data_IF_406384871327
#
_entry.id   IF_406384871327
#
_cell.length_a   1.000
_cell.length_b   1.000
_cell.length_c   1.000
_cell.angle_alpha   90.00
_cell.angle_beta   90.00
_cell.angle_gamma   90.00
#
_symmetry.space_group_name_H-M   'P 1'
#
loop_
_entity.id
_entity.type
_entity.pdbx_description
1 polymer ?
#
# COMPACT_ATOMS: atom_id res chain seq x y z
N UNK A 1 22.30 -12.88 -6.26
CA UNK A 1 21.15 -12.42 -5.19
C UNK A 1 20.33 -11.30 -5.84
N UNK A 2 18.98 -11.52 -5.26
CA UNK A 2 18.00 -10.33 -5.83
C UNK A 2 18.30 -9.17 -5.98
N UNK A 3 18.43 -8.13 -6.83
CA UNK A 3 18.87 -6.97 -6.62
C UNK A 3 17.23 -6.29 -6.15
N UNK A 4 16.46 -6.65 -5.67
CA UNK A 4 15.21 -5.77 -5.55
C UNK A 4 15.55 -5.04 -4.19
N UNK A 5 14.81 -4.04 -3.97
CA UNK A 5 15.03 -2.79 -2.93
C UNK A 5 14.54 -3.05 -1.42
N UNK A 6 14.65 -3.31 -0.49
CA UNK A 6 14.63 -3.20 0.81
C UNK A 6 13.48 -2.67 0.87
N UNK A 7 12.97 -3.09 2.03
CA UNK A 7 11.89 -2.80 2.25
C UNK A 7 11.71 -1.33 3.13
N UNK A 8 12.65 -0.73 3.59
CA UNK A 8 12.87 0.11 4.32
C UNK A 8 12.95 1.70 2.93
N UNK A 9 13.48 0.78 1.75
CA UNK A 9 13.36 2.03 0.71
C UNK A 9 12.21 2.13 -0.02
N UNK A 10 11.74 0.69 0.32
CA UNK A 10 10.25 0.71 -0.45
C UNK A 10 9.09 1.97 0.39
N UNK A 11 9.25 1.69 1.85
CA UNK A 11 8.28 2.61 2.52
C UNK A 11 8.77 4.20 2.61
N UNK A 12 10.31 4.23 2.41
CA UNK A 12 10.53 6.16 2.28
C UNK A 12 10.13 6.56 1.23
N UNK A 13 10.13 5.72 -0.54
CA UNK A 13 9.72 6.06 -1.48
C UNK A 13 8.14 6.39 -1.23
N UNK A 14 7.20 5.53 -0.68
CA UNK A 14 5.86 5.30 -0.43
C UNK A 14 5.67 6.87 -0.31
N UNK A 15 6.10 7.48 1.38
CA UNK A 15 6.00 8.12 2.17
C UNK A 15 6.52 9.75 1.08
N UNK A 16 7.49 9.58 0.20
CA UNK A 16 7.97 11.12 -0.27
C UNK A 16 6.99 11.00 -1.79
N UNK A 17 6.56 9.78 -2.27
CA UNK A 17 5.48 9.97 -3.24
C UNK A 17 4.26 10.65 -2.65
N UNK A 18 3.53 10.25 -1.21
CA UNK A 18 2.62 10.88 -0.94
C UNK A 18 2.76 12.21 -0.34
N UNK A 19 3.61 12.89 0.15
CA UNK A 19 4.46 14.35 0.21
C UNK A 19 4.52 14.45 -0.86
N UNK A 20 4.97 14.44 -1.95
CA UNK A 20 4.73 15.25 -3.17
C UNK A 20 3.43 15.34 -3.60
N UNK A 21 2.54 14.19 -3.70
CA UNK A 21 1.29 14.53 -4.21
C UNK A 21 0.60 15.47 -3.40
N UNK A 22 0.37 15.59 -2.15
CA UNK A 22 0.36 16.20 -1.30
C UNK A 22 0.59 17.61 -1.47
N UNK A 23 1.94 18.23 -2.20
CA UNK A 23 2.46 19.46 -2.63
C UNK A 23 1.84 19.83 -3.77
N UNK A 24 1.95 18.94 -4.91
CA UNK A 24 1.64 19.41 -5.70
C UNK A 24 0.20 19.83 -5.95
N UNK A 25 -0.75 18.89 -5.21
CA UNK A 25 -2.16 18.79 -4.97
C UNK A 25 -2.69 20.65 -4.80
N UNK A 26 -2.26 20.95 -3.51
CA UNK A 26 -1.87 21.82 -2.80
C UNK A 26 -1.51 23.28 -3.85
N UNK A 27 -0.93 23.07 -4.20
CA UNK A 27 -0.32 24.09 -5.63
C UNK A 27 -1.23 24.05 -6.81
N UNK A 28 -2.05 23.15 -7.03
CA UNK A 28 -3.31 23.00 -7.95
C UNK A 28 -4.50 23.69 -7.29
N UNK A 29 -4.71 23.32 -6.26
CA UNK A 29 -6.07 24.34 -5.78
C UNK A 29 -5.17 25.41 -5.04
N UNK A 30 -4.19 26.42 -5.52
CA UNK A 30 -4.15 27.69 -4.71
C UNK A 30 -4.10 27.23 -3.15
N UNK A 31 -3.50 26.07 -2.41
CA UNK A 31 -3.98 25.71 -1.40
C UNK A 31 -5.20 26.00 -0.31
N UNK A 32 -6.40 25.56 -1.16
CA UNK A 32 -7.82 25.73 -1.28
C UNK A 32 -8.45 24.26 -0.51
N UNK A 33 -7.43 23.58 -0.86
CA UNK A 33 -8.09 21.83 -0.73
C UNK A 33 -7.00 21.13 -0.65
N UNK A 34 -7.22 20.12 0.71
CA UNK A 34 -5.89 19.05 0.86
C UNK A 34 -6.49 18.09 0.37
N UNK A 35 -5.35 17.25 -0.41
CA UNK A 35 -5.29 15.56 -0.94
C UNK A 35 -6.56 14.94 -0.66
N UNK A 36 -7.18 14.86 0.35
CA UNK A 36 -8.16 13.85 0.69
C UNK A 36 -9.47 14.73 -0.75
N UNK A 37 -9.91 15.40 -1.10
CA UNK A 37 -10.03 16.41 -1.74
C UNK A 37 -10.01 15.88 -3.22
N UNK A 38 -8.50 15.34 -3.67
CA UNK A 38 -8.74 15.35 -4.92
C UNK A 38 -8.67 13.15 -5.47
N UNK A 39 -8.45 13.34 -7.31
CA UNK A 39 -8.90 12.02 -7.52
C UNK A 39 -7.56 11.48 -6.68
N UNK A 40 -8.40 9.68 -6.63
CA UNK A 40 -7.48 9.19 -5.84
C UNK A 40 -6.23 8.30 -6.57
N UNK A 41 -6.19 8.22 -7.82
CA UNK A 41 -5.05 8.13 -8.88
C UNK A 41 -3.70 9.16 -8.53
N UNK A 42 -4.03 10.55 -8.12
CA UNK A 42 -2.90 11.41 -8.18
C UNK A 42 -2.25 11.00 -6.90
N UNK A 43 -2.40 9.88 -5.98
CA UNK A 43 -1.33 9.30 -5.18
C UNK A 43 -0.68 8.28 -5.77
N UNK A 44 -1.77 7.00 -6.54
CA UNK A 44 -0.87 6.31 -7.06
C UNK A 44 0.24 6.88 -7.98
N UNK A 45 -0.27 7.80 -8.75
CA UNK A 45 0.97 8.69 -9.90
C UNK A 45 2.53 8.82 -9.06
N UNK A 46 2.36 9.54 -8.22
CA UNK A 46 3.34 10.21 -7.43
C UNK A 46 4.30 8.82 -6.85
N UNK A 47 3.29 7.95 -5.84
CA UNK A 47 4.01 6.84 -5.17
C UNK A 47 4.87 6.13 -5.92
N UNK A 48 4.07 6.11 -7.55
CA UNK A 48 4.94 5.24 -8.69
C UNK A 48 6.37 5.92 -9.54
N UNK A 49 6.23 7.21 -9.06
CA UNK A 49 7.21 8.34 -9.65
C UNK A 49 8.39 7.94 -8.68
N UNK A 50 7.91 8.20 -7.07
CA UNK A 50 8.69 7.69 -6.27
C UNK A 50 9.49 6.46 -6.59
N UNK A 51 8.71 5.67 -6.36
CA UNK A 51 9.21 4.46 -6.29
C UNK A 51 10.19 3.54 -7.62
N UNK A 52 9.84 4.56 -9.00
CA UNK A 52 10.55 4.14 -9.96
C UNK A 52 12.76 4.83 -9.78
N UNK A 53 12.41 5.66 -9.14
CA UNK A 53 13.88 6.65 -8.56
C UNK A 53 14.93 6.01 -7.77
N UNK A 54 14.34 4.89 -7.09
CA UNK A 54 14.91 3.74 -6.26
C UNK A 54 16.11 3.28 -6.58
N UNK A 55 17.38 3.35 -6.32
CA UNK A 55 18.31 2.50 -7.22
C UNK A 55 17.90 0.98 -7.25
N UNK A 56 18.18 0.25 -8.36
CA UNK A 56 17.54 -0.90 -8.43
C UNK A 56 16.13 -0.97 -8.28
N UNK A 57 15.32 0.18 -8.62
CA UNK A 57 14.11 0.26 -8.83
C UNK A 57 13.09 -0.83 -9.51
N UNK A 58 12.21 -1.37 -8.81
CA UNK A 58 11.25 -2.35 -9.32
C UNK A 58 10.76 -2.37 -10.46
N UNK A 59 10.04 -2.76 -11.04
CA UNK A 59 9.44 -3.13 -12.58
C UNK A 59 7.85 -2.19 -11.21
N UNK A 60 7.12 -1.96 -11.48
CA UNK A 60 5.99 -0.51 -11.12
C UNK A 60 4.65 -1.27 -11.84
N UNK A 61 3.68 -1.66 -12.03
CA UNK A 61 2.19 -1.93 -12.17
C UNK A 61 1.38 -1.32 -11.59
N UNK A 62 0.64 -0.50 -11.69
CA UNK A 62 -0.63 0.08 -11.52
C UNK A 62 -1.74 -0.93 -11.72
N UNK A 63 -2.90 -1.28 -10.73
CA UNK A 63 -3.90 -1.72 -10.85
C UNK A 63 -3.44 -3.04 -11.04
N UNK A 64 -2.96 -3.86 -11.19
CA UNK A 64 -2.64 -5.23 -11.00
C UNK A 64 -3.97 -5.90 -10.85
N UNK A 65 -4.37 -6.88 -11.03
CA UNK A 65 -5.42 -7.53 -10.95
C UNK A 65 -5.10 -8.91 -9.75
N UNK A 66 -5.49 -9.28 -8.96
CA UNK A 66 -5.35 -10.73 -7.74
C UNK A 66 -4.82 -11.13 -8.66
N UNK A 67 -5.59 -11.81 -9.86
CA UNK A 67 -5.51 -12.96 -10.76
C UNK A 67 -3.85 -13.03 -11.08
N UNK A 68 -3.23 -11.44 -11.99
CA UNK A 68 -2.66 -11.42 -12.41
C UNK A 68 -1.24 -11.54 -11.46
N UNK A 69 -1.29 -10.96 -10.01
CA UNK A 69 -0.50 -10.77 -9.12
C UNK A 69 -0.17 -11.97 -8.38
N UNK A 70 -1.30 -13.44 -8.63
CA UNK A 70 -1.18 -14.71 -8.06
C UNK A 70 -0.33 -14.91 -9.03
N UNK A 71 -0.69 -14.84 -10.39
CA UNK A 71 0.04 -15.75 -11.41
C UNK A 71 1.56 -15.19 -11.53
N UNK A 72 1.92 -14.42 -10.82
CA UNK A 72 3.40 -13.79 -10.64
C UNK A 72 3.70 -14.18 -9.60
N UNK A 73 3.46 -14.75 -8.47
CA UNK A 73 4.08 -15.28 -7.43
C UNK A 73 3.24 -16.14 -7.02
N UNK A 74 2.53 -16.95 -7.44
CA UNK A 74 2.23 -18.67 -6.91
C UNK A 74 3.40 -19.37 -7.64
N UNK A 75 4.22 -20.91 -7.01
CA UNK A 75 5.01 -21.23 -7.87
C UNK A 75 4.28 -22.26 -9.00
N UNK A 76 2.84 -22.33 -8.96
CA UNK A 76 2.06 -23.12 -10.27
C UNK A 76 1.28 -21.88 -10.59
N UNK A 77 1.12 -21.18 -11.69
CA UNK A 77 0.47 -19.71 -12.07
C UNK A 77 -1.22 -20.44 -12.77
N UNK A 78 -0.87 -21.21 -12.90
CA UNK A 78 -2.27 -22.12 -13.18
C UNK A 78 -3.24 -22.15 -11.99
N UNK A 79 -2.43 -22.45 -10.74
CA UNK A 79 -3.57 -22.57 -9.01
C UNK A 79 -4.01 -21.14 -8.89
N UNK A 80 -3.85 -19.95 -9.42
CA UNK A 80 -4.67 -18.64 -9.13
C UNK A 80 -5.93 -18.86 -8.72
N UNK A 81 -6.72 -19.56 -9.59
CA UNK A 81 -8.13 -19.66 -9.76
C UNK A 81 -8.34 -20.67 -7.93
N UNK A 82 -7.84 -21.56 -7.98
CA UNK A 82 -8.14 -22.68 -6.60
C UNK A 82 -7.08 -21.73 -5.31
N UNK A 83 -6.27 -21.10 -5.54
CA UNK A 83 -5.90 -20.03 -4.60
C UNK A 83 -7.13 -19.01 -3.66
N UNK A 84 -7.54 -18.28 -5.05
CA UNK A 84 -8.99 -16.84 -4.74
C UNK A 84 -9.88 -17.66 -4.06
N UNK A 85 -10.48 -18.95 -4.37
CA UNK A 85 -11.75 -19.72 -4.00
C UNK A 85 -11.41 -19.89 -2.86
N UNK A 86 -10.00 -21.02 -2.40
CA UNK A 86 -9.66 -21.12 -0.76
C UNK A 86 -9.57 -20.31 0.08
N UNK A 87 -9.07 -18.82 -0.03
CA UNK A 87 -9.24 -17.68 0.17
C UNK A 87 -10.05 -16.87 0.47
N UNK A 88 -11.35 -17.05 -0.26
CA UNK A 88 -12.12 -16.18 -0.44
C UNK A 88 -11.53 -14.80 -0.82
N UNK A 89 -10.99 -15.02 -1.23
CA UNK A 89 -10.76 -13.82 -2.10
C UNK A 89 -11.26 -13.14 -3.91
N UNK A 90 -11.85 -12.09 -3.91
CA UNK A 90 -12.63 -11.30 -5.23
C UNK A 90 -11.45 -10.72 -6.12
N UNK A 91 -11.69 -11.27 -7.44
CA UNK A 91 -10.53 -10.75 -8.53
C UNK A 91 -9.88 -9.04 -8.22
N UNK A 92 -10.82 -8.39 -7.75
CA UNK A 92 -10.32 -6.85 -7.31
C UNK A 92 -9.43 -6.19 -8.00
N UNK A 93 -8.16 -5.43 -7.31
CA UNK A 93 -6.64 -4.97 -8.17
C UNK A 93 -6.56 -4.40 -6.44
N UNK A 94 -4.71 -4.32 -6.74
CA UNK A 94 -3.93 -3.58 -6.35
C UNK A 94 -3.72 -1.92 -6.81
N UNK A 95 -4.05 -1.06 -6.06
CA UNK A 95 -2.91 0.13 -5.94
C UNK A 95 -1.73 0.74 -7.13
N UNK A 96 -0.87 -0.60 -6.58
CA UNK A 96 0.62 -0.31 -6.99
C UNK A 96 0.92 -2.63 -6.56
N UNK A 97 1.36 -2.45 -8.00
CA UNK A 97 2.63 -4.04 -7.23
C UNK A 97 3.84 -3.61 -8.04
N UNK A 98 4.81 -4.16 -7.12
CA UNK A 98 6.20 -4.31 -7.69
C UNK A 98 6.87 -5.53 -7.75
N UNK A 99 7.22 -5.55 -8.95
CA UNK A 99 7.72 -6.95 -9.34
C UNK A 99 9.51 -6.93 -9.50
N UNK A 100 10.00 -8.05 -9.08
CA UNK A 100 11.22 -8.00 -9.85
C UNK A 100 11.82 -7.69 -11.15
N UNK A 101 12.68 -6.42 -11.17
CA UNK A 101 13.21 -6.49 -12.85
C UNK A 101 14.49 -7.01 -13.09
N UNK A 102 13.82 -7.44 -14.13
CA UNK A 102 15.03 -8.74 -15.03
C UNK A 102 14.96 -8.63 -16.45
N UNK A 103 15.38 -9.18 -17.26
CA UNK A 103 14.97 -9.43 -18.58
C UNK A 103 14.43 -10.43 -19.20
N UNK A 104 13.22 -9.89 -19.35
CA UNK A 104 12.19 -10.98 -20.23
C UNK A 104 12.18 -11.55 -21.45
N UNK A 105 12.43 -12.53 -21.23
CA UNK A 105 11.89 -13.66 -22.42
C UNK A 105 11.07 -13.79 -22.87
N UNK A 106 9.35 -13.50 -22.03
CA UNK A 106 8.50 -13.05 -22.40
C UNK A 106 7.41 -12.04 -22.13
N UNK A 107 5.91 -12.18 -22.22
CA UNK A 107 5.05 -10.56 -21.48
C UNK A 107 4.63 -11.67 -20.22
N UNK A 108 4.91 -13.19 -19.90
CA UNK A 108 4.60 -13.76 -18.63
C UNK A 108 5.47 -13.27 -17.28
N UNK A 109 7.27 -13.89 -17.79
CA UNK A 109 7.85 -13.76 -16.83
C UNK A 109 8.16 -12.49 -15.89
N UNK A 110 7.13 -12.55 -15.15
CA UNK A 110 7.07 -11.64 -14.29
C UNK A 110 7.00 -12.29 -12.67
N UNK A 111 7.80 -11.25 -11.52
CA UNK A 111 7.94 -12.09 -10.51
C UNK A 111 7.25 -10.74 -9.10
N UNK A 112 5.95 -10.87 -8.68
CA UNK A 112 5.31 -10.01 -7.98
C UNK A 112 5.91 -10.65 -6.61
N UNK A 113 6.81 -9.36 -5.53
CA UNK A 113 7.25 -9.29 -4.72
C UNK A 113 6.41 -8.49 -3.49
N UNK A 114 5.39 -7.12 -4.19
CA UNK A 114 4.98 -6.34 -3.27
C UNK A 114 3.65 -5.94 -3.98
N UNK A 115 2.77 -6.02 -2.94
CA UNK A 115 1.39 -5.40 -3.11
C UNK A 115 0.85 -4.44 -2.19
N UNK A 116 0.00 -3.41 -2.75
CA UNK A 116 0.02 -1.78 -2.18
C UNK A 116 -1.16 -1.22 -2.65
N UNK A 117 -2.51 -0.65 -1.55
CA UNK A 117 -3.27 0.07 -1.11
C UNK A 117 -3.17 1.38 -0.92
N UNK A 118 -3.75 1.92 -2.04
CA UNK A 118 -3.29 3.02 -1.66
C UNK A 118 -4.76 4.41 -0.99
N UNK A 119 -4.72 4.99 -0.28
CA UNK A 119 -6.19 5.88 0.12
C UNK A 119 -5.59 7.02 0.32
N UNK A 120 -6.54 8.13 -0.34
CA UNK A 120 -6.52 9.71 0.44
C UNK A 120 -7.76 9.56 0.71
N UNK A 121 -7.65 10.39 2.25
CA UNK A 121 -8.70 10.62 2.86
C UNK A 121 -9.00 9.64 3.99
N UNK A 122 -7.91 9.06 4.71
CA UNK A 122 -8.19 8.01 5.93
C UNK A 122 -8.17 8.82 7.14
N UNK A 123 -9.24 9.08 7.42
CA UNK A 123 -9.28 10.47 8.66
C UNK A 123 -10.39 9.03 9.94
N UNK A 124 -10.47 8.00 9.57
CA UNK A 124 -11.22 7.32 10.56
C UNK A 124 -11.36 5.75 10.54
N UNK A 125 -11.29 4.81 11.48
CA UNK A 125 -11.09 3.32 11.11
C UNK A 125 -12.42 2.98 10.31
N UNK A 126 -12.33 2.26 9.40
CA UNK A 126 -14.04 2.15 8.35
C UNK A 126 -13.66 0.83 7.88
N UNK A 127 -14.91 0.29 8.02
CA UNK A 127 -15.05 -1.51 7.34
C UNK A 127 -14.19 -1.83 5.87
N UNK A 128 -14.27 -0.87 5.31
CA UNK A 128 -14.09 -0.35 3.69
C UNK A 128 -12.01 -1.03 3.74
N UNK A 129 -11.64 -0.09 5.19
CA UNK A 129 -10.09 -0.37 5.44
C UNK A 129 -10.08 -1.53 5.57
N UNK A 130 -10.80 -1.94 6.84
CA UNK A 130 -10.36 -3.46 7.42
C UNK A 130 -10.90 -4.70 6.36
N UNK A 131 -11.32 -4.53 5.54
CA UNK A 131 -11.80 -5.38 3.92
C UNK A 131 -10.11 -5.51 2.99
N UNK A 132 -9.33 -4.18 3.32
CA UNK A 132 -8.47 -3.79 2.39
C UNK A 132 -7.29 -4.52 2.90
N UNK A 133 -7.04 -4.72 4.60
CA UNK A 133 -6.05 -5.35 5.33
C UNK A 133 -6.36 -6.55 5.42
N UNK A 134 -7.52 -6.83 5.31
CA UNK A 134 -7.86 -8.79 5.12
C UNK A 134 -7.60 -9.21 3.77
N UNK A 135 -7.59 -8.30 2.89
CA UNK A 135 -7.21 -9.00 1.44
C UNK A 135 -5.92 -9.30 1.60
N UNK A 136 -5.14 -8.14 1.99
CA UNK A 136 -4.07 -8.34 2.14
C UNK A 136 -3.28 -9.36 2.92
N UNK A 137 -3.65 -9.65 4.01
CA UNK A 137 -3.63 -10.51 4.52
C UNK A 137 -3.60 -12.39 4.07
N UNK A 138 -5.16 -12.25 3.65
CA UNK A 138 -5.42 -13.33 2.20
C UNK A 138 -4.39 -13.28 1.38
N UNK A 139 -3.60 -12.32 0.65
CA UNK A 139 -2.69 -12.44 -0.34
C UNK A 139 -1.44 -12.97 0.14
N UNK A 140 -1.26 -12.87 1.75
CA UNK A 140 0.25 -12.87 1.98
C UNK A 140 0.56 -14.29 2.83
N UNK A 141 -0.74 -14.61 3.77
CA UNK A 141 -0.68 -15.69 4.35
C UNK A 141 -0.66 -17.49 3.89
N UNK A 142 0.25 -17.22 4.54
CA UNK A 142 1.27 -19.00 4.05
C UNK A 142 1.82 -19.62 4.83
N UNK A 143 2.08 -21.15 4.97
CA UNK A 143 2.55 -22.16 6.28
C UNK A 143 3.98 -21.97 5.78
N UNK A 144 4.79 -21.96 4.50
CA UNK A 144 6.05 -21.65 3.87
C UNK A 144 6.40 -20.95 2.98
N UNK A 145 7.65 -20.35 2.92
CA UNK A 145 8.06 -19.17 1.97
C UNK A 145 7.74 -19.52 0.75
N UNK A 146 7.98 -20.97 0.64
CA UNK A 146 7.60 -21.69 -0.86
C UNK A 146 6.32 -21.65 -1.86
N UNK A 147 5.61 -20.98 -0.79
CA UNK A 147 4.32 -21.25 -1.23
C UNK A 147 4.05 -20.03 -1.86
N UNK A 148 4.47 -18.29 -1.80
CA UNK A 148 4.14 -17.65 -2.84
C UNK A 148 5.62 -16.65 -2.68
N UNK A 149 5.78 -16.08 -3.86
CA UNK A 149 6.44 -15.22 -3.83
C UNK A 149 6.48 -13.74 -3.43
N UNK A 150 5.64 -12.87 -2.77
CA UNK A 150 5.11 -12.23 -2.25
C UNK A 150 5.72 -12.03 -0.83
N UNK A 151 6.91 -11.06 -0.80
CA UNK A 151 7.37 -10.68 0.68
C UNK A 151 6.80 -9.93 1.46
N UNK A 152 6.02 -8.97 1.10
CA UNK A 152 5.05 -8.26 1.79
C UNK A 152 3.98 -7.40 1.20
N UNK A 153 3.11 -6.50 1.75
CA UNK A 153 1.88 -5.64 1.50
C UNK A 153 1.72 -4.35 2.21
N UNK A 154 1.62 -3.33 1.58
CA UNK A 154 1.76 -2.26 2.15
C UNK A 154 -0.52 -1.83 2.15
N UNK A 155 -0.47 -1.08 3.04
CA UNK A 155 -1.65 -0.25 3.17
C UNK A 155 -1.18 1.02 3.23
N UNK A 156 -1.29 2.04 2.55
CA UNK A 156 -0.41 3.22 2.25
C UNK A 156 -1.65 4.47 2.34
N UNK A 157 -1.47 5.73 3.04
CA UNK A 157 -2.60 6.13 3.16
C UNK A 157 -2.10 8.07 3.36
N UNK A 158 -3.23 8.67 2.92
CA UNK A 158 -2.83 10.08 3.17
C UNK A 158 -4.04 10.15 4.26
N UNK A 159 -3.95 11.19 5.42
CA UNK A 159 -5.10 11.42 6.03
C UNK A 159 -4.84 13.08 6.69
N UNK A 160 -5.58 13.68 6.61
CA UNK A 160 -5.92 14.79 6.84
C UNK A 160 -7.24 15.27 7.46
N UNK A 161 -7.62 16.59 8.54
CA UNK A 161 -8.72 16.89 9.07
C UNK A 161 -8.47 18.61 8.76
N UNK A 162 -9.45 19.14 9.46
CA UNK A 162 -9.69 20.41 8.85
C UNK A 162 -9.34 21.26 10.39
N UNK A 163 -8.86 22.30 10.20
CA UNK A 163 -8.65 23.19 11.47
C UNK A 163 -9.68 22.91 12.80
N UNK A 164 -11.11 23.16 12.37
CA UNK A 164 -12.18 22.86 13.25
C UNK A 164 -12.20 21.33 13.57
N UNK A 165 -12.10 20.46 13.45
CA UNK A 165 -11.89 19.04 13.93
C UNK A 165 -11.60 19.05 15.30
N UNK A 166 -12.74 18.32 15.80
CA UNK A 166 -12.66 18.00 17.23
C UNK A 166 -12.02 17.09 17.34
N UNK A 167 -11.30 16.26 16.93
CA UNK A 167 -10.32 15.14 17.41
C UNK A 167 -8.98 15.26 16.27
N UNK A 168 -7.69 15.40 17.06
CA UNK A 168 -6.52 15.43 15.91
C UNK A 168 -6.02 14.35 15.47
N UNK A 169 -5.35 14.48 14.42
CA UNK A 169 -4.30 13.34 13.88
C UNK A 169 -3.73 12.12 14.91
N UNK A 170 -3.01 13.23 16.35
CA UNK A 170 -2.35 12.50 16.63
C UNK A 170 -3.01 11.28 18.02
N UNK A 171 -4.22 11.49 17.62
CA UNK A 171 -5.53 10.56 18.08
C UNK A 171 -6.23 9.56 17.23
N UNK A 172 -5.95 10.21 16.29
CA UNK A 172 -6.88 9.09 15.37
C UNK A 172 -6.20 8.12 14.48
N UNK A 173 -4.55 8.10 14.21
CA UNK A 173 -3.99 7.38 13.50
C UNK A 173 -3.41 6.15 14.34
N UNK A 174 -3.76 6.38 15.77
CA UNK A 174 -3.30 5.49 16.46
C UNK A 174 -4.47 4.07 16.43
N UNK A 175 -5.74 4.89 16.81
CA UNK A 175 -6.74 3.86 16.75
C UNK A 175 -7.35 3.49 15.00
N UNK A 176 -6.80 4.15 13.82
CA UNK A 176 -6.78 2.98 12.83
C UNK A 176 -5.71 2.23 12.95
N UNK A 177 -4.19 2.08 13.13
CA UNK A 177 -3.86 1.09 13.67
C UNK A 177 -3.87 -0.20 14.08
N UNK A 178 -4.72 0.74 14.96
CA UNK A 178 -5.21 -0.32 16.56
C UNK A 178 -6.51 -1.31 15.90
N UNK A 179 -7.24 -0.70 14.85
CA UNK A 179 -8.28 -1.46 14.07
C UNK A 179 -7.11 -2.60 13.14
N UNK A 180 -6.29 -1.71 11.94
CA UNK A 180 -5.52 -2.92 11.18
C UNK A 180 -5.31 -4.25 12.00
N UNK A 181 -4.48 -3.83 13.41
CA UNK A 181 -4.04 -4.94 14.09
C UNK A 181 -4.88 -5.66 14.81
N UNK A 182 -6.18 -5.25 15.08
CA UNK A 182 -7.32 -6.58 15.21
C UNK A 182 -7.29 -7.74 13.87
N UNK A 183 -7.25 -7.12 12.66
CA UNK A 183 -7.35 -7.90 11.23
C UNK A 183 -5.92 -8.80 10.88
N UNK A 184 -4.97 -8.07 11.38
CA UNK A 184 -4.02 -9.16 10.87
C UNK A 184 -3.54 -9.97 12.43
N UNK A 185 -3.69 -9.68 13.40
CA UNK A 185 -3.81 -10.48 14.24
C UNK A 185 -5.02 -12.20 14.19
N UNK A 186 -5.72 -11.99 13.60
CA UNK A 186 -6.28 -13.23 12.93
C UNK A 186 -5.98 -14.03 11.87
N UNK A 187 -4.51 -13.79 11.67
CA UNK A 187 -3.20 -14.36 10.49
C UNK A 187 -2.47 -14.54 11.63
N UNK A 188 -2.14 -15.66 11.91
CA UNK A 188 -1.24 -16.16 12.63
C UNK A 188 0.37 -16.21 12.28
N UNK A 189 0.51 -16.47 10.96
CA UNK A 189 1.81 -16.28 10.16
C UNK A 189 2.58 -14.86 10.15
N UNK A 190 1.52 -14.00 10.03
CA UNK A 190 1.68 -12.63 9.79
C UNK A 190 2.13 -11.30 11.12
N UNK A 191 3.12 -10.30 10.85
CA UNK A 191 3.13 -9.33 11.45
C UNK A 191 3.04 -8.62 10.66
N UNK A 192 2.77 -7.10 11.77
CA UNK A 192 3.08 -5.54 10.99
C UNK A 192 3.60 -5.01 11.45
N UNK A 193 3.90 -3.65 10.61
CA UNK A 193 4.95 -2.43 11.45
C UNK A 193 4.07 -1.50 10.37
N UNK A 194 4.11 -0.44 11.52
CA UNK A 194 3.50 1.53 11.01
C UNK A 194 4.71 2.22 10.81
N UNK A 195 4.55 3.04 10.30
CA UNK A 195 5.58 4.17 9.61
C UNK A 195 4.99 5.02 9.19
N UNK A 196 5.42 6.44 9.40
CA UNK A 196 4.55 7.49 9.11
C UNK A 196 5.06 9.11 9.41
N UNK A 197 4.73 9.75 8.31
CA UNK A 197 5.58 10.73 8.31
C UNK A 197 5.50 11.76 9.43
N UNK A 198 6.12 12.76 10.05
CA UNK A 198 5.62 13.88 10.76
C UNK A 198 3.68 14.26 11.01
N UNK A 199 3.01 14.75 11.81
CA UNK A 199 1.81 15.47 11.36
C UNK A 199 2.47 17.01 10.97
N UNK A 200 1.66 17.12 10.12
CA UNK A 200 2.15 18.50 9.63
C UNK A 200 1.33 19.73 9.60
N UNK A 201 1.21 20.60 10.16
CA UNK A 201 0.37 21.89 10.53
C UNK A 201 -0.01 22.30 8.53
N UNK A 202 -0.78 23.15 8.34
CA UNK A 202 -1.10 23.65 7.11
C UNK A 202 -2.15 25.19 7.46
N UNK A 203 -1.94 26.41 7.34
CA UNK A 203 -3.02 27.31 8.20
C UNK A 203 -3.75 27.06 7.44
N UNK A 204 -4.88 27.34 7.86
CA UNK A 204 -6.53 27.76 7.23
C UNK A 204 -6.82 26.54 7.23
N UNK A 205 -6.01 24.96 6.11
CA UNK A 205 -6.36 24.16 6.38
C UNK A 205 -6.45 22.73 7.33
N UNK A 206 -5.73 22.89 8.06
CA UNK A 206 -5.76 21.94 9.23
C UNK A 206 -4.62 20.96 9.64
N UNK A 207 -4.57 19.68 9.84
CA UNK A 207 -3.40 19.01 9.90
C UNK A 207 -3.95 17.84 9.22
N UNK A 208 -2.32 17.34 7.84
CA UNK A 208 -2.09 15.92 7.68
C UNK A 208 -0.84 15.26 8.24
N UNK A 209 -0.63 13.96 7.73
CA UNK A 209 0.38 12.76 7.72
C UNK A 209 0.20 11.75 6.67
N UNK A 210 1.29 11.91 6.63
CA UNK A 210 1.33 10.20 5.56
C UNK A 210 1.41 9.06 6.50
N UNK A 211 0.93 7.78 6.33
CA UNK A 211 0.75 6.23 6.67
C UNK A 211 1.29 5.24 5.87
N UNK A 212 1.98 4.32 6.19
CA UNK A 212 2.26 3.11 5.89
C UNK A 212 2.20 1.88 6.73
N UNK A 213 0.88 1.21 6.56
CA UNK A 213 1.10 -0.33 7.09
C UNK A 213 1.64 -0.90 6.43
N UNK A 214 2.54 -1.84 7.15
CA UNK A 214 3.72 -3.41 6.38
C UNK A 214 2.71 -4.08 6.83
N UNK A 215 2.35 -5.28 6.13
CA UNK A 215 2.28 -6.63 6.79
C UNK A 215 2.94 -7.64 6.14
N UNK A 216 4.02 -8.27 6.49
CA UNK A 216 4.86 -8.91 6.02
C UNK A 216 4.40 -10.22 6.76
N UNK A 217 5.12 -12.07 6.19
CA UNK A 217 4.86 -13.07 6.82
C UNK A 217 5.86 -13.11 7.74
N UNK A 218 5.65 -13.64 8.98
CA UNK A 218 7.16 -14.49 9.64
C UNK A 218 8.03 -14.99 9.56
#
# INVERSE_FOLDING_TARGET
MSNFPSQERVVQAVLEGITQAEKNFLFWTNNRLSLSSGPQKILCIHVAQALGLIENAPEVFIDASVSDILRCSLPNRKAFKTFMEKNALSQGAFSITLDERFVHHNHNDSISRVIMTLKNGVCNAKAEYTFEIERLCKMLQRKSKNESLLDYGIFAFYADISTQARKKLAKRIPEIVHSFDEVVNRFPSLSSNFYATPITQVEELGEWAAGCYVIFPK
#
